data_IF_803797383007
#
_entry.id   IF_803797383007
#
_cell.length_a   1.000
_cell.length_b   1.000
_cell.length_c   1.000
_cell.angle_alpha   90.00
_cell.angle_beta   90.00
_cell.angle_gamma   90.00
#
_symmetry.space_group_name_H-M   'P 1'
#
loop_
_entity.id
_entity.type
_entity.pdbx_description
1 polymer ?
#
# COMPACT_ATOMS: atom_id res chain seq x y z
N UNK A 1 24.81 9.66 -13.07
CA UNK A 1 23.35 9.20 -14.08
C UNK A 1 22.25 9.25 -12.97
N UNK A 2 21.46 10.07 -12.50
CA UNK A 2 20.69 10.14 -11.37
C UNK A 2 19.25 9.46 -12.13
N UNK A 3 19.29 7.97 -11.11
CA UNK A 3 17.94 7.41 -11.55
C UNK A 3 17.00 7.91 -10.99
N UNK A 4 15.95 8.77 -10.89
CA UNK A 4 14.87 8.96 -11.34
C UNK A 4 13.79 8.02 -10.76
N UNK A 5 13.88 7.77 -9.66
CA UNK A 5 13.11 6.36 -9.33
C UNK A 5 11.33 6.88 -9.88
N UNK A 6 11.57 6.12 -11.51
CA UNK A 6 10.32 6.85 -12.17
C UNK A 6 8.97 6.15 -11.47
N UNK A 7 8.32 7.03 -10.48
CA UNK A 7 6.53 6.71 -10.96
C UNK A 7 5.49 6.22 -11.68
N UNK A 8 6.29 5.87 -13.21
CA UNK A 8 6.36 5.49 -14.11
C UNK A 8 5.35 4.35 -14.04
N UNK A 9 5.38 3.12 -13.54
CA UNK A 9 4.36 2.37 -13.19
C UNK A 9 2.71 2.93 -12.24
N UNK A 10 3.23 3.79 -11.38
CA UNK A 10 1.93 4.57 -10.73
C UNK A 10 1.08 5.31 -11.50
N UNK A 11 1.68 6.22 -12.61
CA UNK A 11 1.19 7.04 -13.50
C UNK A 11 -0.03 5.97 -14.45
N UNK A 12 0.75 4.83 -15.19
CA UNK A 12 0.48 3.98 -15.89
C UNK A 12 -1.11 3.59 -14.92
N UNK A 13 -0.93 2.76 -14.18
CA UNK A 13 -1.40 2.09 -13.37
C UNK A 13 -2.87 3.02 -12.83
N UNK A 14 -2.80 4.63 -13.36
CA UNK A 14 -3.85 5.70 -12.78
C UNK A 14 -3.52 6.35 -11.18
N UNK A 15 -3.30 5.25 -10.53
CA UNK A 15 -3.06 5.58 -8.98
C UNK A 15 -2.24 7.19 -9.09
N UNK A 16 -1.60 7.51 -9.63
CA UNK A 16 -1.02 9.22 -9.84
C UNK A 16 -2.00 9.78 -10.67
N UNK A 17 -2.67 10.59 -10.28
CA UNK A 17 -3.95 11.40 -10.99
C UNK A 17 -5.30 10.49 -10.28
N UNK A 18 -5.81 9.79 -9.96
CA UNK A 18 -6.88 8.89 -9.16
C UNK A 18 -6.73 8.95 -7.51
N UNK A 19 -5.64 8.77 -7.04
CA UNK A 19 -5.47 8.21 -5.64
C UNK A 19 -4.69 9.55 -5.07
N UNK A 20 -3.32 9.80 -6.18
CA UNK A 20 -2.22 10.70 -5.14
C UNK A 20 -1.94 11.84 -5.99
N UNK A 21 -1.67 12.72 -5.61
CA UNK A 21 -0.91 13.85 -6.64
C UNK A 21 0.73 13.13 -7.12
N UNK A 22 1.13 13.78 -7.90
CA UNK A 22 2.40 13.65 -8.76
C UNK A 22 3.27 14.02 -7.61
N UNK A 23 4.14 13.25 -7.39
CA UNK A 23 5.41 13.13 -6.05
C UNK A 23 6.66 12.50 -6.69
N UNK A 24 7.96 13.08 -6.11
CA UNK A 24 8.88 12.30 -6.33
C UNK A 24 9.31 11.47 -5.00
N UNK A 25 9.64 9.78 -4.83
CA UNK A 25 9.40 9.17 -4.30
C UNK A 25 11.03 9.56 -3.54
N UNK A 26 11.05 9.44 -2.35
CA UNK A 26 12.10 9.73 -1.34
C UNK A 26 11.80 9.13 -0.32
N UNK A 27 11.48 7.83 -0.24
CA UNK A 27 11.58 6.86 0.80
C UNK A 27 11.42 5.37 0.38
N UNK A 28 12.59 4.95 0.54
CA UNK A 28 11.57 3.66 0.27
C UNK A 28 10.83 2.37 0.98
N UNK A 29 10.06 1.63 0.73
CA UNK A 29 8.95 1.09 1.27
C UNK A 29 8.83 -0.31 0.84
N UNK A 30 9.06 -1.57 1.46
CA UNK A 30 9.02 -2.73 1.32
C UNK A 30 7.66 -3.76 2.09
N UNK A 31 6.49 -3.92 0.74
CA UNK A 31 5.59 -4.71 1.50
C UNK A 31 5.98 -6.25 1.20
N UNK A 32 5.98 -7.34 1.89
CA UNK A 32 6.29 -8.73 1.99
C UNK A 32 4.92 -9.21 2.78
N UNK A 33 4.22 -10.06 1.64
CA UNK A 33 3.13 -11.44 2.04
C UNK A 33 3.70 -12.38 2.41
N UNK A 34 3.00 -13.29 3.30
CA UNK A 34 3.77 -14.69 4.18
C UNK A 34 5.20 -14.86 3.98
N UNK A 35 5.81 -13.90 3.94
CA UNK A 35 7.80 -14.05 4.71
C UNK A 35 8.11 -14.23 3.20
N UNK A 36 8.48 -13.92 1.99
CA UNK A 36 8.54 -14.23 0.77
C UNK A 36 8.15 -13.64 -0.30
N UNK A 37 6.63 -13.32 -0.33
CA UNK A 37 5.70 -12.80 -1.53
C UNK A 37 6.09 -11.24 -1.30
N UNK A 38 6.83 -10.67 -2.04
CA UNK A 38 7.00 -9.22 -2.02
C UNK A 38 6.46 -8.46 -2.87
N UNK A 39 5.86 -7.34 -2.74
CA UNK A 39 4.56 -6.62 -3.41
C UNK A 39 5.83 -5.48 -4.66
N UNK A 40 4.99 -5.71 -6.09
CA UNK A 40 5.09 -4.60 -7.04
C UNK A 40 3.91 -4.19 -7.96
N UNK A 41 4.57 -3.23 -7.91
CA UNK A 41 3.31 -2.23 -8.79
C UNK A 41 2.94 -2.67 -9.93
N UNK A 42 1.85 -2.84 -10.40
CA UNK A 42 1.09 -3.58 -11.30
C UNK A 42 0.58 -5.26 -11.62
N UNK A 43 1.34 -5.82 -10.66
CA UNK A 43 1.77 -6.92 -10.36
C UNK A 43 0.22 -7.37 -9.42
N UNK A 44 -0.61 -8.85 -9.86
CA UNK A 44 -1.61 -9.19 -9.36
C UNK A 44 -1.08 -10.09 -7.79
N UNK A 45 -2.21 -9.89 -6.48
CA UNK A 45 -1.55 -10.51 -5.99
C UNK A 45 -3.00 -11.48 -5.78
N UNK A 46 -2.57 -13.21 -5.55
CA UNK A 46 -4.18 -13.48 -4.99
C UNK A 46 -4.42 -13.44 -3.90
N UNK A 47 -5.86 -13.39 -3.64
CA UNK A 47 -7.10 -13.25 -2.58
C UNK A 47 -6.37 -13.69 -0.98
N UNK A 48 -6.13 -15.36 -1.62
CA UNK A 48 -5.44 -15.99 -0.68
C UNK A 48 -4.32 -15.55 0.07
N UNK A 49 -3.39 -14.97 -0.58
CA UNK A 49 -2.00 -14.36 0.01
C UNK A 49 -2.57 -13.10 0.72
N UNK A 50 -3.36 -12.00 0.59
CA UNK A 50 -3.47 -11.09 1.24
C UNK A 50 -4.25 -11.30 2.05
N UNK A 51 -4.83 -12.55 2.54
CA UNK A 51 -5.79 -12.81 4.21
C UNK A 51 -5.02 -11.87 5.40
N UNK A 52 -3.74 -12.38 5.07
CA UNK A 52 -3.24 -11.96 6.59
C UNK A 52 -2.34 -10.85 6.65
N UNK A 53 -1.65 -9.79 7.72
CA UNK A 53 -1.15 -8.64 7.65
C UNK A 53 0.22 -9.21 6.76
N UNK A 54 0.57 -8.20 6.07
CA UNK A 54 2.11 -8.39 5.44
C UNK A 54 2.94 -7.29 6.46
N UNK A 55 4.53 -8.22 6.00
CA UNK A 55 5.24 -6.89 6.75
C UNK A 55 5.84 -5.93 6.18
N UNK A 56 5.75 -4.64 6.89
CA UNK A 56 5.63 -3.66 5.79
C UNK A 56 6.80 -3.10 6.19
N UNK A 57 8.58 -2.71 5.57
CA UNK A 57 9.54 -2.18 5.78
C UNK A 57 9.46 -0.74 5.43
N UNK A 58 9.91 0.33 6.36
CA UNK A 58 10.07 1.78 5.88
C UNK A 58 11.81 2.12 6.08
N UNK A 59 11.99 2.62 5.01
CA UNK A 59 13.09 3.00 5.47
C UNK A 59 13.49 4.48 5.62
N UNK A 60 14.27 5.61 5.41
CA UNK A 60 14.60 6.52 5.61
C UNK A 60 15.95 6.84 6.25
N UNK A 61 15.74 8.34 6.88
CA UNK A 61 17.74 8.30 7.16
C UNK A 61 17.87 7.76 8.54
N UNK A 62 17.18 8.49 9.74
CA UNK A 62 16.67 7.95 11.00
C UNK A 62 15.35 8.07 11.34
N UNK A 63 15.43 8.01 13.02
CA UNK A 63 14.23 7.29 13.64
C UNK A 63 13.37 8.60 13.86
N UNK A 64 13.86 9.80 13.87
CA UNK A 64 13.24 10.82 14.11
C UNK A 64 12.26 11.43 13.54
N UNK A 65 12.46 11.24 12.33
CA UNK A 65 10.99 11.01 11.36
C UNK A 65 9.94 9.53 11.45
N UNK A 66 8.69 10.00 11.87
CA UNK A 66 7.39 9.20 11.70
C UNK A 66 6.66 9.46 10.46
N UNK A 67 6.22 7.94 10.28
CA UNK A 67 5.85 7.53 8.45
C UNK A 67 4.12 6.80 9.17
N UNK A 68 3.42 7.04 8.42
CA UNK A 68 1.88 7.03 8.23
C UNK A 68 2.18 6.18 6.93
N UNK A 69 1.50 5.12 7.16
CA UNK A 69 0.73 4.39 6.13
C UNK A 69 -1.06 3.94 6.20
N UNK A 70 -1.20 4.05 5.02
CA UNK A 70 -2.85 3.96 4.26
C UNK A 70 -2.73 2.78 3.58
N UNK A 71 -3.53 1.97 3.20
CA UNK A 71 -3.73 1.13 2.56
C UNK A 71 -5.48 1.11 2.10
N UNK A 72 -5.28 1.22 0.80
CA UNK A 72 -7.00 1.85 0.48
C UNK A 72 -7.31 1.19 -1.13
N UNK A 73 -8.32 0.59 -1.31
CA UNK A 73 -9.02 0.19 -2.17
C UNK A 73 -9.54 1.31 -3.32
N UNK A 74 -9.38 1.66 -4.33
CA UNK A 74 -9.68 3.05 -4.87
C UNK A 74 -10.72 2.09 -5.62
N UNK A 75 -10.78 1.16 -6.01
CA UNK A 75 -11.66 0.53 -7.06
C UNK A 75 -13.19 -0.03 -6.11
N UNK A 76 -13.19 -0.33 -5.39
CA UNK A 76 -13.97 -0.87 -4.29
C UNK A 76 -15.46 -0.34 -4.84
N UNK A 77 -16.47 -1.14 -5.10
CA UNK A 77 -16.45 -2.37 -5.13
C UNK A 77 -15.53 -3.64 -6.34
N UNK A 78 -15.70 -2.70 -7.50
CA UNK A 78 -15.26 -3.59 -8.66
C UNK A 78 -14.69 -2.14 -9.78
N UNK A 79 -13.30 -2.37 -10.21
CA UNK A 79 -13.11 -1.25 -10.85
C UNK A 79 -14.12 -0.60 -12.31
N UNK A 80 -14.64 -1.52 -12.47
CA UNK A 80 -15.94 -0.97 -13.55
C UNK A 80 -17.38 -0.43 -12.67
N UNK A 81 -17.25 0.18 -11.48
CA UNK A 81 -18.20 0.70 -10.67
C UNK A 81 -17.96 1.08 -9.17
N UNK A 82 -16.78 1.81 -9.28
CA UNK A 82 -15.99 2.06 -8.16
C UNK A 82 -16.91 3.12 -7.28
N UNK A 83 -18.12 3.03 -6.97
CA UNK A 83 -19.05 3.26 -5.88
C UNK A 83 -18.93 3.77 -4.25
N UNK A 84 -18.04 2.84 -4.05
CA UNK A 84 -17.27 2.69 -2.90
C UNK A 84 -16.28 3.24 -2.78
N UNK A 85 -15.45 3.92 -3.66
CA UNK A 85 -14.34 4.44 -3.60
C UNK A 85 -14.47 5.63 -2.58
N UNK A 86 -13.45 6.07 -2.21
CA UNK A 86 -12.22 5.18 -1.87
C UNK A 86 -11.86 3.97 -0.30
N UNK A 87 -12.17 2.86 -0.38
CA UNK A 87 -11.94 1.67 0.76
C UNK A 87 -11.01 1.65 1.39
N UNK A 88 -10.95 2.07 2.88
CA UNK A 88 -9.69 1.84 3.72
C UNK A 88 -9.44 0.59 4.44
N UNK A 89 -8.35 -0.03 3.72
CA UNK A 89 -8.21 -1.47 4.68
C UNK A 89 -7.14 -0.84 5.95
N UNK A 90 -6.50 -0.47 5.84
CA UNK A 90 -5.42 -0.05 6.85
C UNK A 90 -5.21 1.35 7.48
N UNK A 91 -4.52 1.65 8.43
CA UNK A 91 -4.09 2.95 8.81
C UNK A 91 -3.56 2.47 9.79
N UNK A 92 -2.13 2.40 10.42
CA UNK A 92 -1.11 2.68 11.13
C UNK A 92 -0.02 3.94 10.63
N UNK A 93 -0.38 4.47 12.00
CA UNK A 93 0.91 6.03 12.06
C UNK A 93 1.56 5.61 12.79
N UNK A 94 2.74 6.92 13.26
CA UNK A 94 3.59 7.07 14.42
C UNK A 94 4.28 5.68 14.00
N UNK A 95 4.63 5.90 12.33
CA UNK A 95 5.81 4.39 12.43
C UNK A 95 7.04 5.23 12.34
N UNK A 96 8.18 5.01 13.60
CA UNK A 96 9.65 5.36 12.99
C UNK A 96 10.23 5.23 11.67
N UNK A 97 10.82 6.11 11.12
CA UNK A 97 11.57 5.53 10.37
C UNK A 97 12.88 4.38 10.27
N UNK A 98 13.34 3.92 9.32
CA UNK A 98 14.08 2.85 9.12
C UNK A 98 13.50 1.37 10.02
N UNK A 99 12.10 1.54 10.35
CA UNK A 99 11.67 0.24 10.99
C UNK A 99 10.61 -0.51 10.16
N UNK A 100 9.49 -0.72 10.96
CA UNK A 100 8.59 -1.56 10.15
C UNK A 100 7.30 -1.38 10.96
N UNK A 101 6.47 -1.82 10.30
CA UNK A 101 4.55 -1.07 11.12
C UNK A 101 4.30 -1.52 12.36
N UNK A 102 4.89 -2.89 12.99
CA UNK A 102 4.81 -3.45 14.25
C UNK A 102 5.59 -2.34 14.93
N UNK A 103 5.87 -1.30 14.65
CA UNK A 103 6.48 -0.20 15.98
C UNK A 103 5.59 0.84 15.80
N UNK A 104 4.33 1.44 14.88
CA UNK A 104 3.36 2.08 14.78
C UNK A 104 2.35 1.91 15.60
N UNK A 105 1.58 2.72 15.36
CA UNK A 105 -0.11 2.61 16.26
C UNK A 105 -1.07 2.15 14.93
N UNK A 106 -2.12 1.18 15.27
CA UNK A 106 -2.39 0.66 14.74
C UNK A 106 -4.26 1.43 14.90
N UNK A 107 -4.71 2.52 13.99
CA UNK A 107 -5.82 2.97 14.57
C UNK A 107 -7.20 2.29 13.44
N UNK A 108 -6.71 1.72 12.63
CA UNK A 108 -8.18 0.74 12.30
C UNK A 108 -7.58 -0.29 11.63
N UNK A 109 -8.27 -1.63 11.96
CA UNK A 109 -8.14 -2.86 11.26
C UNK A 109 -9.92 -2.52 10.51
N UNK A 110 -9.94 -2.79 9.52
CA UNK A 110 -11.31 -2.11 9.01
C UNK A 110 -10.84 -3.69 8.40
N UNK A 111 -12.41 -4.66 9.34
CA UNK A 111 -11.76 -6.34 9.09
C UNK A 111 -11.93 -6.63 7.43
N UNK A 112 -10.56 -7.53 6.52
CA UNK A 112 -10.64 -8.43 5.86
C UNK A 112 -11.67 -9.91 5.99
N UNK A 113 -12.66 -9.52 6.59
CA UNK A 113 -14.20 -10.21 6.57
C UNK A 113 -14.96 -10.03 5.53
N UNK A 114 -14.44 -10.37 4.23
CA UNK A 114 -15.43 -11.18 3.55
C UNK A 114 -14.03 -10.94 2.32
N UNK A 115 -14.21 -12.40 1.67
CA UNK A 115 -13.70 -13.78 0.88
C UNK A 115 -13.42 -12.53 -0.67
N UNK A 116 -13.97 -11.23 -0.91
CA UNK A 116 -13.87 -10.63 -1.66
C UNK A 116 -13.11 -9.81 -1.97
N UNK A 117 -11.60 -10.04 -2.16
CA UNK A 117 -11.07 -9.26 -2.72
C UNK A 117 -11.76 -10.43 -4.31
N UNK A 118 -12.32 -9.45 -5.11
CA UNK A 118 -12.38 -9.78 -6.66
C UNK A 118 -11.28 -9.54 -6.77
N UNK A 119 -10.86 -10.84 -8.19
CA UNK A 119 -9.68 -10.89 -8.30
C UNK A 119 -8.67 -9.40 -9.65
N UNK A 120 -9.53 -8.33 -9.16
CA UNK A 120 -9.07 -7.21 -9.62
C UNK A 120 -8.48 -6.17 -8.97
N UNK A 121 -8.72 -6.18 -7.65
CA UNK A 121 -8.25 -4.77 -6.44
C UNK A 121 -6.64 -4.62 -6.38
N UNK A 122 -6.63 -3.64 -7.20
CA UNK A 122 -4.87 -2.95 -7.34
C UNK A 122 -4.88 -2.55 -5.68
N UNK A 123 -4.29 -3.15 -4.72
CA UNK A 123 -3.77 -2.77 -3.32
C UNK A 123 -2.50 -1.59 -3.22
N UNK A 124 -3.21 -0.46 -3.24
CA UNK A 124 -1.85 0.40 -2.89
C UNK A 124 -1.85 1.15 -1.33
#
# INVERSE_FOLDING_TARGET
MSSRGTCEPLAVGRVIGEVVDSFSPSVKMKVIYNGSKQVSNGHEIMPAVVATQPRVEIGGEDMRSAYTLIMTDPDAPSPSDPYLREHLHWIVTDIPGTTDISFGKFDSRVDFSDGHATGESCII
#
